data_IF_173316399655
#
_entry.id   IF_173316399655
#
_cell.length_a   1.000
_cell.length_b   1.000
_cell.length_c   1.000
_cell.angle_alpha   90.00
_cell.angle_beta   90.00
_cell.angle_gamma   90.00
#
_symmetry.space_group_name_H-M   'P 1'
#
loop_
_entity.id
_entity.type
_entity.pdbx_description
1 polymer ?
#
# COMPACT_ATOMS: atom_id res chain seq x y z
N UNK A 1 -28.35 -5.87 -54.82
CA UNK A 1 -29.14 -5.09 -53.93
C UNK A 1 -27.95 -4.04 -53.09
N UNK A 2 -28.67 -2.67 -53.07
CA UNK A 2 -28.60 -1.51 -51.88
C UNK A 2 -28.05 -2.35 -50.22
N UNK A 3 -27.42 -1.88 -49.46
CA UNK A 3 -27.40 -0.09 -49.32
C UNK A 3 -25.84 0.29 -48.46
N UNK A 4 -24.84 1.42 -48.80
CA UNK A 4 -25.09 2.30 -47.90
C UNK A 4 -25.67 2.78 -46.29
N UNK A 5 -24.49 3.00 -45.62
CA UNK A 5 -24.02 4.34 -45.11
C UNK A 5 -23.03 4.21 -44.44
N UNK A 6 -21.64 4.17 -43.46
CA UNK A 6 -20.67 5.59 -43.64
C UNK A 6 -21.48 6.22 -42.98
N UNK A 7 -20.31 6.75 -42.01
CA UNK A 7 -20.59 7.99 -41.03
C UNK A 7 -20.71 7.28 -39.47
N UNK A 8 -19.30 7.62 -38.89
CA UNK A 8 -18.67 8.73 -38.97
C UNK A 8 -18.77 9.66 -38.08
N UNK A 9 -18.08 10.15 -36.82
CA UNK A 9 -17.68 10.98 -36.39
C UNK A 9 -17.85 10.72 -34.35
N UNK A 10 -16.26 11.21 -34.61
CA UNK A 10 -15.97 11.89 -33.22
C UNK A 10 -16.12 11.90 -31.41
N UNK A 11 -14.96 12.01 -30.59
CA UNK A 11 -15.08 12.19 -28.95
C UNK A 11 -16.42 13.70 -28.69
N UNK A 12 -16.66 12.89 -27.64
CA UNK A 12 -18.00 13.75 -26.46
C UNK A 12 -17.41 13.35 -24.98
N UNK A 13 -16.92 14.16 -24.51
CA UNK A 13 -16.39 14.32 -23.32
C UNK A 13 -16.96 13.64 -22.12
N UNK A 14 -15.99 13.39 -20.57
CA UNK A 14 -16.63 13.74 -19.80
C UNK A 14 -18.10 13.91 -18.84
N UNK A 15 -18.77 13.30 -17.64
CA UNK A 15 -19.46 13.49 -17.27
C UNK A 15 -20.66 12.52 -17.11
N UNK A 16 -21.08 11.43 -16.49
CA UNK A 16 -21.83 11.31 -15.25
C UNK A 16 -21.72 9.97 -13.83
N UNK A 17 -21.14 10.07 -13.11
CA UNK A 17 -20.97 9.38 -11.92
C UNK A 17 -22.13 9.48 -11.75
N UNK A 18 -23.32 8.67 -11.97
CA UNK A 18 -24.14 8.42 -10.73
C UNK A 18 -24.11 7.06 -9.65
N UNK A 19 -23.66 7.93 -8.56
CA UNK A 19 -23.89 7.12 -7.49
C UNK A 19 -25.44 6.64 -7.15
N UNK A 20 -25.12 5.27 -6.88
CA UNK A 20 -25.72 4.37 -6.08
C UNK A 20 -25.59 3.00 -6.20
N UNK A 21 -25.15 2.83 -4.70
CA UNK A 21 -24.47 1.21 -4.48
C UNK A 21 -26.05 0.42 -4.48
N UNK A 22 -26.18 -0.73 -5.48
CA UNK A 22 -27.10 -1.69 -5.24
C UNK A 22 -27.88 -2.04 -3.94
N UNK A 23 -29.34 -1.76 -3.75
CA UNK A 23 -29.26 -2.08 -2.45
C UNK A 23 -29.63 -3.63 -2.73
N UNK A 24 -29.04 -4.34 -2.37
CA UNK A 24 -29.06 -6.19 -1.96
C UNK A 24 -29.53 -6.17 -0.70
N UNK A 25 -31.17 -6.01 -0.11
CA UNK A 25 -31.10 -6.33 0.90
C UNK A 25 -31.53 -8.33 0.42
N UNK A 26 -30.84 -8.62 1.68
CA UNK A 26 -30.53 -10.61 2.05
C UNK A 26 -31.14 -11.23 1.05
N UNK A 27 -30.77 -11.88 0.17
CA UNK A 27 -31.37 -13.38 -0.33
C UNK A 27 -30.60 -14.53 0.53
N UNK A 28 -31.19 -15.02 1.36
CA UNK A 28 -30.84 -15.61 1.93
C UNK A 28 -30.89 -17.07 0.95
N UNK A 29 -29.43 -17.70 0.85
CA UNK A 29 -29.40 -18.77 0.15
C UNK A 29 -29.88 -20.17 0.76
N UNK A 30 -30.91 -20.47 0.01
CA UNK A 30 -31.46 -21.81 0.92
C UNK A 30 -31.10 -23.24 0.24
N UNK A 31 -29.95 -22.77 -0.23
CA UNK A 31 -28.78 -24.21 -0.55
C UNK A 31 -27.82 -24.39 0.08
N UNK A 32 -27.67 -25.93 0.90
CA UNK A 32 -26.37 -26.66 1.70
C UNK A 32 -25.18 -26.45 0.88
N UNK A 33 -24.39 -25.70 0.71
CA UNK A 33 -23.07 -25.94 0.50
C UNK A 33 -22.43 -26.89 -0.98
N UNK A 34 -22.43 -25.67 -1.55
CA UNK A 34 -22.20 -25.94 -2.85
C UNK A 34 -20.86 -24.82 -3.09
N UNK A 35 -19.89 -25.40 -3.19
CA UNK A 35 -18.62 -24.79 -3.16
C UNK A 35 -18.45 -24.19 -5.12
N UNK A 36 -18.73 -22.84 -5.01
CA UNK A 36 -19.15 -22.05 -6.31
C UNK A 36 -17.59 -22.16 -6.92
N UNK A 37 -16.78 -23.22 -7.57
CA UNK A 37 -15.82 -22.95 -8.40
C UNK A 37 -15.92 -21.81 -8.97
N UNK A 38 -15.77 -20.26 -8.59
CA UNK A 38 -15.75 -19.21 -9.56
C UNK A 38 -14.50 -19.73 -10.64
N UNK A 39 -14.95 -20.02 -12.04
CA UNK A 39 -14.04 -20.60 -12.77
C UNK A 39 -13.52 -18.87 -13.35
N UNK A 40 -12.78 -17.97 -12.84
CA UNK A 40 -12.49 -16.84 -12.67
C UNK A 40 -10.73 -17.51 -13.78
N UNK A 41 -10.76 -16.87 -14.81
CA UNK A 41 -9.37 -17.20 -15.73
C UNK A 41 -8.77 -16.98 -15.35
N UNK A 42 -7.59 -17.82 -15.17
CA UNK A 42 -6.10 -17.63 -14.66
C UNK A 42 -5.66 -16.23 -15.70
N UNK A 43 -5.67 -14.58 -14.90
CA UNK A 43 -4.92 -13.36 -15.38
C UNK A 43 -4.05 -13.62 -15.06
N UNK A 44 -3.04 -13.63 -16.08
CA UNK A 44 -1.38 -12.66 -15.61
C UNK A 44 -1.36 -11.42 -15.93
N UNK A 45 -0.53 -10.35 -15.52
CA UNK A 45 -0.53 -9.04 -15.58
C UNK A 45 1.19 -9.03 -15.77
N UNK A 46 1.18 -7.95 -15.87
CA UNK A 46 2.56 -7.39 -15.49
C UNK A 46 2.72 -5.76 -14.79
N UNK A 47 3.97 -5.84 -13.69
CA UNK A 47 3.99 -4.41 -13.36
C UNK A 47 4.91 -3.88 -13.12
N UNK A 48 5.55 -2.85 -13.63
CA UNK A 48 6.75 -2.09 -13.25
C UNK A 48 6.85 -1.35 -12.01
N UNK A 49 8.21 -1.44 -11.99
CA UNK A 49 8.84 -0.69 -10.59
C UNK A 49 10.13 -0.07 -11.02
N UNK A 50 10.55 0.84 -10.13
CA UNK A 50 11.57 1.35 -10.28
C UNK A 50 12.58 1.45 -8.75
N UNK A 51 13.78 0.42 -8.84
CA UNK A 51 14.42 0.08 -7.31
C UNK A 51 15.03 1.06 -6.87
N UNK A 52 14.33 0.96 -5.67
CA UNK A 52 14.44 2.25 -4.55
C UNK A 52 15.80 1.73 -4.14
N UNK A 53 16.40 0.68 -3.66
CA UNK A 53 17.26 0.11 -2.55
C UNK A 53 18.38 0.88 -2.89
N UNK A 54 19.20 1.30 -4.36
CA UNK A 54 20.58 1.72 -4.49
C UNK A 54 20.42 2.72 -5.63
N UNK A 55 21.22 4.04 -5.63
CA UNK A 55 21.06 4.88 -6.41
C UNK A 55 21.16 4.71 -8.07
N UNK A 56 21.77 3.22 -8.94
CA UNK A 56 21.59 2.81 -9.95
C UNK A 56 20.20 2.39 -10.58
N UNK A 57 18.95 2.19 -9.78
CA UNK A 57 17.69 2.36 -10.24
C UNK A 57 17.68 1.71 -11.05
N UNK A 58 17.69 0.51 -10.71
CA UNK A 58 17.35 -0.82 -11.42
C UNK A 58 15.26 -0.54 -12.17
N UNK A 59 15.23 -0.84 -13.70
CA UNK A 59 14.11 -0.97 -14.01
C UNK A 59 13.32 -2.04 -13.75
N UNK A 60 12.37 -2.79 -12.85
CA UNK A 60 12.04 -3.97 -13.04
C UNK A 60 10.61 -3.88 -13.08
N UNK A 61 10.43 -5.20 -13.86
CA UNK A 61 9.00 -6.25 -14.31
C UNK A 61 8.82 -7.56 -13.47
N UNK A 62 7.61 -7.41 -13.08
CA UNK A 62 7.04 -8.18 -11.97
C UNK A 62 6.36 -8.86 -12.91
N UNK A 63 5.95 -10.26 -12.87
CA UNK A 63 5.09 -11.01 -13.40
C UNK A 63 4.02 -11.81 -12.11
N UNK A 64 2.48 -11.44 -12.42
CA UNK A 64 1.84 -11.61 -11.78
C UNK A 64 0.82 -12.21 -11.97
N UNK A 65 -0.29 -13.45 -11.26
CA UNK A 65 -0.93 -14.07 -11.55
C UNK A 65 -1.99 -14.33 -10.60
N UNK A 66 -3.06 -14.30 -11.07
CA UNK A 66 -4.19 -14.47 -10.20
C UNK A 66 -4.28 -15.73 -9.42
N UNK A 67 -4.43 -15.80 -8.59
CA UNK A 67 -4.88 -17.24 -7.56
C UNK A 67 -5.52 -17.46 -6.59
N UNK A 68 -6.38 -18.18 -5.88
CA UNK A 68 -7.33 -18.62 -5.55
C UNK A 68 -7.38 -17.30 -4.03
N UNK A 69 -6.15 -17.44 -4.03
CA UNK A 69 -5.49 -16.49 -2.41
C UNK A 69 -5.20 -15.23 -2.75
N UNK A 70 -5.43 -14.62 -3.74
CA UNK A 70 -4.58 -13.56 -4.40
C UNK A 70 -4.06 -13.28 -5.84
N UNK A 71 -3.20 -12.22 -5.42
CA UNK A 71 -2.26 -12.42 -6.65
C UNK A 71 -0.50 -12.44 -5.72
N UNK A 72 -0.15 -14.09 -7.00
CA UNK A 72 1.17 -14.64 -6.79
C UNK A 72 1.90 -14.05 -8.13
N UNK A 73 3.62 -13.97 -7.36
CA UNK A 73 4.52 -13.33 -8.15
C UNK A 73 5.08 -14.76 -8.59
N UNK A 74 4.78 -14.42 -10.14
CA UNK A 74 5.22 -15.52 -11.21
C UNK A 74 7.00 -15.43 -11.84
N UNK A 75 7.12 -14.22 -11.50
CA UNK A 75 8.30 -14.09 -12.51
C UNK A 75 8.86 -12.07 -12.30
N UNK A 76 10.29 -12.00 -11.65
CA UNK A 76 10.91 -10.78 -11.71
C UNK A 76 11.82 -10.62 -12.46
N UNK A 77 12.08 -9.37 -13.28
CA UNK A 77 12.81 -9.32 -14.34
C UNK A 77 13.69 -8.12 -14.30
N UNK A 78 15.13 -7.52 -14.83
CA UNK A 78 15.49 -6.43 -14.76
C UNK A 78 16.07 -5.70 -13.84
N UNK A 79 16.69 -6.73 -13.10
CA UNK A 79 17.31 -6.61 -11.76
C UNK A 79 19.06 -7.11 -11.78
N UNK A 80 19.68 -6.01 -11.22
CA UNK A 80 20.93 -6.49 -11.57
C UNK A 80 21.67 -6.67 -10.21
N UNK A 81 20.83 -7.20 -8.96
CA UNK A 81 21.13 -7.39 -8.14
C UNK A 81 20.61 -8.17 -7.06
N UNK A 82 20.35 -8.97 -6.34
CA UNK A 82 19.53 -9.82 -5.23
C UNK A 82 18.61 -8.65 -4.53
N UNK A 83 19.34 -7.91 -3.76
CA UNK A 83 18.50 -6.50 -2.90
C UNK A 83 17.42 -6.14 -3.95
N UNK A 84 17.34 -5.90 -5.42
CA UNK A 84 16.20 -5.44 -6.83
C UNK A 84 15.35 -6.70 -6.91
N UNK A 85 15.49 -7.73 -7.00
CA UNK A 85 14.50 -9.10 -7.44
C UNK A 85 13.82 -9.23 -5.62
N UNK A 86 14.38 -9.27 -4.54
CA UNK A 86 13.72 -9.30 -3.76
C UNK A 86 13.09 -8.41 -2.91
N UNK A 87 13.28 -6.68 -3.48
CA UNK A 87 12.16 -5.79 -3.49
C UNK A 87 11.35 -5.62 -4.54
N UNK A 88 11.54 -5.88 -5.57
CA UNK A 88 10.06 -5.95 -7.04
C UNK A 88 9.30 -7.65 -5.74
N UNK A 89 9.88 -8.04 -5.49
CA UNK A 89 8.38 -9.04 -5.26
C UNK A 89 7.98 -8.53 -3.73
N UNK A 90 8.86 -7.86 -2.80
CA UNK A 90 7.94 -7.58 -1.55
C UNK A 90 7.07 -6.43 -2.04
N UNK A 91 7.42 -5.09 -3.11
CA UNK A 91 6.61 -4.34 -3.42
C UNK A 91 5.49 -4.33 -4.31
N UNK A 92 5.95 -5.45 -4.62
CA UNK A 92 4.57 -5.27 -5.86
C UNK A 92 3.43 -6.47 -4.82
N UNK A 93 3.86 -6.68 -3.57
CA UNK A 93 2.59 -7.90 -3.09
C UNK A 93 2.17 -7.17 -1.41
N UNK A 94 3.07 -6.55 -1.19
CA UNK A 94 3.20 -6.24 0.31
C UNK A 94 4.33 -5.02 0.53
N UNK A 95 3.83 -3.82 -0.43
CA UNK A 95 5.03 -2.35 -0.38
C UNK A 95 4.94 -2.08 1.50
N UNK A 96 6.41 -1.86 2.07
CA UNK A 96 6.14 -1.79 3.35
C UNK A 96 6.93 -0.49 3.11
N UNK A 97 6.76 0.77 4.02
CA UNK A 97 7.52 1.66 4.09
C UNK A 97 8.35 2.36 5.67
N UNK A 98 9.18 2.85 6.02
CA UNK A 98 9.58 3.04 7.20
C UNK A 98 8.58 5.10 7.83
N UNK A 99 8.29 4.87 8.71
CA UNK A 99 6.99 6.23 8.62
C UNK A 99 7.99 6.91 9.60
N UNK A 100 8.66 8.01 8.89
CA UNK A 100 9.04 8.99 10.19
C UNK A 100 8.55 10.16 10.57
N UNK A 101 8.44 11.02 11.60
CA UNK A 101 7.49 11.92 12.01
C UNK A 101 8.21 12.75 12.95
N UNK A 102 7.98 14.00 12.93
CA UNK A 102 8.09 14.89 14.15
C UNK A 102 7.04 15.32 15.05
N UNK A 103 7.33 14.45 16.36
CA UNK A 103 5.99 14.55 17.51
C UNK A 103 6.10 15.89 18.32
N UNK A 104 5.52 16.86 18.54
CA UNK A 104 5.35 17.65 19.42
C UNK A 104 5.70 17.30 20.97
N UNK A 105 7.05 18.07 21.80
CA UNK A 105 6.97 17.79 22.97
C UNK A 105 6.50 18.72 24.24
N UNK A 106 5.91 18.79 25.25
CA UNK A 106 5.21 19.63 25.70
C UNK A 106 6.46 20.38 26.50
N UNK A 107 5.80 21.54 26.47
CA UNK A 107 7.11 22.69 26.83
C UNK A 107 7.83 23.20 26.36
N UNK A 108 8.01 22.97 25.03
CA UNK A 108 9.54 22.98 24.16
C UNK A 108 8.52 23.18 22.82
N UNK A 109 9.47 24.38 22.12
CA UNK A 109 9.51 24.26 20.41
C UNK A 109 9.99 23.39 19.64
N UNK A 110 10.95 22.81 19.71
CA UNK A 110 11.85 22.06 19.10
C UNK A 110 10.88 20.69 19.30
N UNK A 111 10.34 19.98 18.41
CA UNK A 111 9.49 18.75 18.23
C UNK A 111 10.45 17.69 18.51
N UNK A 112 10.43 16.22 18.90
CA UNK A 112 11.32 15.06 18.94
C UNK A 112 11.46 14.47 17.57
N UNK A 113 11.90 14.21 16.70
CA UNK A 113 11.67 13.29 15.44
C UNK A 113 12.04 11.63 15.76
N UNK A 114 10.83 11.29 15.25
CA UNK A 114 10.99 9.71 15.29
C UNK A 114 11.10 9.25 14.13
N UNK A 115 10.89 7.46 14.14
CA UNK A 115 10.75 7.13 12.93
C UNK A 115 9.78 5.57 13.61
N UNK A 116 9.47 4.73 12.71
CA UNK A 116 9.10 3.45 13.09
C UNK A 116 9.86 2.52 13.72
N UNK A 117 10.49 1.23 14.39
CA UNK A 117 11.70 0.78 14.50
C UNK A 117 12.01 -0.31 13.28
N UNK A 118 10.77 -0.72 12.56
CA UNK A 118 11.08 -1.02 11.77
C UNK A 118 9.84 -0.79 10.44
N UNK A 119 9.94 -0.62 8.85
CA UNK A 119 8.97 -0.60 7.68
C UNK A 119 7.43 -1.10 8.13
N UNK A 120 6.66 -0.62 8.44
CA UNK A 120 5.14 -1.14 8.04
C UNK A 120 4.32 -0.67 6.81
N UNK A 121 3.35 -1.90 6.74
CA UNK A 121 2.87 -1.99 5.45
C UNK A 121 2.17 -0.27 5.21
N UNK A 122 2.41 -0.18 3.76
CA UNK A 122 2.15 1.13 3.00
C UNK A 122 0.31 1.28 3.25
N UNK A 123 0.02 0.54 3.63
CA UNK A 123 -1.95 0.72 3.82
C UNK A 123 -1.78 1.43 5.44
N UNK A 124 -1.14 1.25 6.68
CA UNK A 124 -0.92 1.33 7.89
C UNK A 124 -0.47 2.71 8.00
N UNK A 125 0.09 3.30 6.63
CA UNK A 125 1.24 4.64 7.27
C UNK A 125 0.07 5.79 7.08
N UNK A 126 -0.96 5.94 7.16
CA UNK A 126 -2.32 6.78 7.01
C UNK A 126 -2.76 6.76 8.48
N UNK A 127 -2.85 5.73 8.92
CA UNK A 127 -3.39 5.57 10.20
C UNK A 127 -2.67 6.07 11.66
N UNK A 128 -0.87 5.34 11.06
CA UNK A 128 0.13 5.57 11.98
C UNK A 128 0.30 7.17 12.43
N UNK A 129 0.38 7.93 11.00
CA UNK A 129 0.40 9.19 10.96
C UNK A 129 -0.75 10.03 11.61
N UNK A 130 -1.79 9.53 11.80
CA UNK A 130 -2.58 9.99 12.30
C UNK A 130 -2.99 9.92 14.01
N UNK A 131 -2.47 8.42 14.44
CA UNK A 131 -1.64 8.26 15.44
C UNK A 131 -0.79 9.25 16.29
N UNK A 132 0.22 9.39 15.34
CA UNK A 132 1.57 10.21 16.00
C UNK A 132 0.69 11.65 16.18
N UNK A 133 -0.24 11.85 15.11
CA UNK A 133 -0.20 13.50 14.79
C UNK A 133 -0.94 13.59 16.39
N UNK A 134 -2.16 12.79 17.14
CA UNK A 134 -2.40 12.61 18.40
C UNK A 134 -1.54 12.91 19.69
N UNK A 135 -0.32 11.87 19.78
CA UNK A 135 0.96 12.25 20.79
C UNK A 135 1.02 12.98 20.83
N UNK A 136 1.24 13.31 22.36
CA UNK A 136 2.11 14.38 23.64
C UNK A 136 3.11 13.80 24.53
N UNK A 137 4.34 13.82 24.37
CA UNK A 137 5.83 13.73 25.18
C UNK A 137 6.05 14.67 25.65
N UNK A 138 6.30 14.54 26.75
CA UNK A 138 6.88 15.05 27.95
C UNK A 138 8.33 14.95 27.97
N UNK A 139 9.37 16.13 28.17
CA UNK A 139 10.96 16.22 28.28
C UNK A 139 11.01 14.86 30.06
N UNK A 140 12.27 14.09 29.76
CA UNK A 140 13.52 14.10 28.93
C UNK A 140 13.18 12.85 28.03
N UNK A 141 13.48 13.43 26.90
CA UNK A 141 13.26 12.68 25.30
C UNK A 141 14.65 11.98 25.07
N UNK A 142 15.00 11.03 25.30
CA UNK A 142 16.40 10.61 24.75
C UNK A 142 16.20 10.03 23.04
N UNK A 143 17.48 10.08 22.85
CA UNK A 143 17.44 8.94 21.06
C UNK A 143 17.19 7.51 21.80
N UNK A 144 16.63 6.82 21.07
CA UNK A 144 16.25 5.31 20.93
C UNK A 144 14.84 5.08 21.93
N UNK A 145 14.73 6.26 22.70
CA UNK A 145 13.54 6.28 23.50
C UNK A 145 12.29 5.58 22.34
N UNK A 146 11.41 4.56 23.34
CA UNK A 146 10.11 4.80 22.33
C UNK A 146 8.89 4.88 22.64
N UNK A 147 8.23 6.14 21.95
CA UNK A 147 7.47 6.67 22.11
C UNK A 147 5.96 6.09 21.78
N UNK A 148 5.68 5.52 21.20
CA UNK A 148 4.84 4.34 20.43
C UNK A 148 4.73 2.75 20.58
N UNK A 149 4.47 1.75 21.32
CA UNK A 149 4.88 0.67 21.58
C UNK A 149 4.54 -0.08 20.26
N UNK A 150 3.50 0.27 19.85
CA UNK A 150 2.43 -0.78 18.71
C UNK A 150 1.86 0.35 17.68
N UNK A 151 2.39 1.02 16.66
CA UNK A 151 1.65 1.70 15.71
C UNK A 151 0.79 1.52 15.27
N UNK A 152 -0.31 2.17 14.91
CA UNK A 152 -1.65 1.83 14.04
C UNK A 152 -1.90 0.42 14.19
N UNK A 153 -1.57 -0.36 15.17
CA UNK A 153 -1.91 -2.22 15.66
C UNK A 153 -0.96 -2.89 14.43
N UNK A 154 0.26 -2.41 14.08
CA UNK A 154 0.96 -3.18 13.37
C UNK A 154 2.18 -3.91 13.97
N UNK A 155 1.91 -3.72 15.04
CA UNK A 155 3.58 -4.49 16.07
C UNK A 155 4.51 -4.11 15.99
N UNK A 156 4.73 -3.12 15.31
CA UNK A 156 6.08 -1.89 15.31
C UNK A 156 5.75 -0.37 16.01
N UNK A 157 7.17 -0.37 16.95
CA UNK A 157 7.18 0.75 17.90
C UNK A 157 8.05 2.27 16.89
N UNK A 158 7.00 2.96 17.75
CA UNK A 158 7.98 4.35 17.10
C UNK A 158 8.76 5.35 18.28
N UNK A 159 10.33 5.09 17.38
CA UNK A 159 11.21 5.25 18.60
C UNK A 159 11.58 6.99 17.80
N UNK A 160 12.00 7.60 19.38
CA UNK A 160 12.99 8.70 19.19
C UNK A 160 14.08 8.71 18.31
N UNK A 161 14.47 9.33 17.43
CA UNK A 161 15.95 9.61 16.99
C UNK A 161 16.75 10.34 17.10
N UNK A 162 16.53 11.79 18.19
CA UNK A 162 17.34 12.24 18.88
C UNK A 162 16.93 13.00 20.19
N UNK A 163 17.74 13.36 21.04
CA UNK A 163 17.36 14.07 22.41
C UNK A 163 17.00 14.75 22.53
N UNK A 164 15.94 15.40 22.94
CA UNK A 164 15.38 16.82 23.68
C UNK A 164 15.07 16.77 25.15
N UNK A 165 15.60 17.62 25.63
CA UNK A 165 15.85 17.70 27.49
C UNK A 165 14.80 18.87 27.64
#
# INVERSE_FOLDING_TARGET
>A
MNSRANGGISAGDGKNVQNNPPRWQGVQSSHAGVSVQTGLPSRSYEETYTCICCPLGCQLTVMLQQGPAGLDVTGVVGYTCRRGKDYARQEATHPVRMVTAAVPVDGRLCPVSAKTAQPIAKNRMLAALEEIRALRVQPPVREGDTLLENVAGTGVALVATKTVQ
#
